data_IF_488007636384
#
_entry.id   IF_488007636384
#
_cell.length_a   1.000
_cell.length_b   1.000
_cell.length_c   1.000
_cell.angle_alpha   90.00
_cell.angle_beta   90.00
_cell.angle_gamma   90.00
#
_symmetry.space_group_name_H-M   'P 1'
#
loop_
_entity.id
_entity.type
_entity.pdbx_description
1 polymer ?
#
# COMPACT_ATOMS: atom_id res chain seq x y z
N UNK A 1 14.60 24.13 -21.75
CA UNK A 1 15.53 23.55 -22.28
C UNK A 1 16.99 23.57 -20.57
N UNK A 2 16.82 24.38 -20.44
CA UNK A 2 17.71 24.86 -19.22
C UNK A 2 17.17 24.41 -17.97
N UNK A 3 15.83 23.69 -17.44
CA UNK A 3 15.30 23.47 -16.45
C UNK A 3 15.76 22.02 -15.78
N UNK A 4 16.11 21.90 -14.40
CA UNK A 4 16.45 21.33 -13.90
C UNK A 4 14.57 19.76 -13.65
N UNK A 5 14.85 18.76 -13.99
CA UNK A 5 13.72 17.75 -14.08
C UNK A 5 14.42 16.59 -13.28
N UNK A 6 12.86 16.65 -12.19
CA UNK A 6 13.24 14.98 -11.14
C UNK A 6 12.28 14.02 -12.11
N UNK A 7 12.87 13.17 -11.63
CA UNK A 7 11.42 11.86 -12.59
C UNK A 7 11.81 10.82 -10.89
N UNK A 8 10.34 11.27 -10.12
CA UNK A 8 10.20 10.16 -9.04
C UNK A 8 10.18 8.77 -9.63
N UNK A 9 10.96 7.57 -9.17
CA UNK A 9 10.50 6.24 -9.97
C UNK A 9 10.10 5.31 -8.47
N UNK A 10 9.15 4.31 -8.40
CA UNK A 10 9.20 3.18 -7.59
C UNK A 10 10.32 2.72 -7.27
N UNK A 11 10.19 2.15 -5.97
CA UNK A 11 11.69 1.40 -5.93
C UNK A 11 11.74 -0.40 -6.06
N UNK A 12 12.20 -1.20 -5.55
CA UNK A 12 12.26 -1.79 -6.18
C UNK A 12 10.87 -3.20 -5.84
N UNK A 13 10.46 -2.59 -4.40
CA UNK A 13 9.25 -3.10 -3.82
C UNK A 13 7.88 -3.07 -4.19
N UNK A 14 7.97 -2.37 -5.63
CA UNK A 14 7.04 -2.05 -6.19
C UNK A 14 6.86 -2.91 -7.70
N UNK A 15 5.71 -3.45 -8.06
CA UNK A 15 6.08 -4.03 -9.70
C UNK A 15 5.80 -3.14 -10.72
N UNK A 16 5.81 -1.75 -10.75
CA UNK A 16 5.94 -0.55 -11.71
C UNK A 16 6.63 -1.04 -12.51
N UNK A 17 6.39 -1.50 -14.32
CA UNK A 17 7.61 -1.51 -15.09
C UNK A 17 8.04 -0.13 -15.52
N UNK A 18 9.03 0.16 -14.77
CA UNK A 18 9.95 1.61 -14.81
C UNK A 18 10.37 1.72 -15.99
N UNK A 19 11.46 0.66 -16.46
CA UNK A 19 12.10 0.15 -17.64
C UNK A 19 11.41 0.30 -19.19
N UNK A 20 9.71 0.39 -18.64
CA UNK A 20 8.90 0.50 -19.68
C UNK A 20 8.27 1.85 -19.70
N UNK A 21 8.25 2.91 -18.60
CA UNK A 21 7.28 4.01 -18.23
C UNK A 21 8.45 4.98 -18.88
N UNK A 22 9.96 5.03 -18.66
CA UNK A 22 10.75 5.89 -18.90
C UNK A 22 11.12 6.40 -20.17
N UNK A 23 11.19 4.89 -21.34
CA UNK A 23 11.86 5.70 -22.40
C UNK A 23 10.40 6.40 -22.94
N UNK A 24 9.38 6.41 -23.00
CA UNK A 24 8.56 7.09 -23.82
C UNK A 24 8.43 8.77 -23.21
N UNK A 25 8.68 8.60 -21.30
CA UNK A 25 9.05 9.95 -21.23
C UNK A 25 9.76 10.70 -20.88
N UNK A 26 11.29 10.09 -21.38
CA UNK A 26 12.31 10.74 -21.79
C UNK A 26 12.48 11.23 -23.21
N UNK A 27 11.71 10.35 -24.11
CA UNK A 27 11.33 11.27 -25.75
C UNK A 27 10.34 12.14 -25.59
N UNK A 28 9.47 12.47 -24.83
CA UNK A 28 8.95 13.65 -24.81
C UNK A 28 9.66 14.75 -24.09
N UNK A 29 10.26 14.18 -23.17
CA UNK A 29 11.39 15.09 -22.14
C UNK A 29 12.55 16.18 -23.53
N UNK A 30 13.06 15.25 -24.47
CA UNK A 30 13.65 15.70 -25.65
C UNK A 30 13.36 16.33 -26.25
N UNK A 31 12.11 16.19 -26.69
CA UNK A 31 11.11 16.88 -27.52
C UNK A 31 10.70 18.34 -27.14
N UNK A 32 10.37 18.85 -26.09
CA UNK A 32 10.50 20.11 -25.44
C UNK A 32 11.90 20.63 -24.81
N UNK A 33 13.19 19.75 -25.55
CA UNK A 33 14.72 20.30 -25.51
C UNK A 33 15.29 20.39 -24.11
N UNK A 34 15.19 19.24 -23.34
CA UNK A 34 15.59 18.62 -22.25
C UNK A 34 16.94 17.82 -22.67
N UNK A 35 17.89 17.42 -22.17
CA UNK A 35 19.25 17.05 -22.15
C UNK A 35 19.58 15.77 -20.92
N UNK A 36 19.69 15.05 -21.35
CA UNK A 36 20.02 13.95 -20.21
C UNK A 36 20.78 14.25 -18.93
N UNK A 37 21.31 15.96 -19.01
CA UNK A 37 22.33 16.36 -17.99
C UNK A 37 21.47 17.09 -17.11
N UNK A 38 20.25 17.62 -17.79
CA UNK A 38 18.59 18.25 -16.96
C UNK A 38 18.00 17.39 -16.18
N UNK A 39 18.09 16.15 -16.56
CA UNK A 39 17.74 14.58 -15.78
C UNK A 39 18.21 14.66 -14.73
N UNK A 40 17.16 14.53 -13.47
CA UNK A 40 18.00 13.15 -12.54
C UNK A 40 16.22 12.14 -11.74
N UNK A 41 16.67 10.62 -12.33
CA UNK A 41 15.62 9.83 -11.59
C UNK A 41 16.27 9.95 -10.03
N UNK A 42 15.23 9.85 -9.54
CA UNK A 42 15.07 9.92 -7.86
C UNK A 42 14.06 8.58 -7.66
N UNK A 43 14.37 7.42 -7.18
CA UNK A 43 14.31 6.26 -6.72
C UNK A 43 13.63 6.79 -4.94
N UNK A 44 12.39 6.51 -5.06
CA UNK A 44 11.09 7.10 -3.95
C UNK A 44 11.25 5.92 -3.45
N UNK A 45 12.29 5.76 -1.86
CA UNK A 45 12.02 4.75 -0.80
C UNK A 45 11.46 4.85 0.09
N UNK A 46 10.78 6.09 0.18
CA UNK A 46 10.55 6.49 1.44
C UNK A 46 10.98 6.19 3.07
N UNK A 47 10.45 5.10 3.73
CA UNK A 47 11.23 4.20 4.80
C UNK A 47 12.00 2.67 4.43
N UNK A 48 12.30 2.23 2.97
CA UNK A 48 12.87 1.51 2.94
C UNK A 48 14.46 1.82 2.40
N UNK A 49 15.06 0.02 2.86
CA UNK A 49 16.25 0.05 2.56
C UNK A 49 16.61 0.98 0.98
N UNK A 50 18.02 1.06 1.48
CA UNK A 50 18.51 1.50 -0.22
C UNK A 50 19.08 0.26 -1.13
N UNK A 51 18.65 -0.06 -1.85
CA UNK A 51 18.67 -0.96 -3.40
C UNK A 51 20.42 -0.98 -3.67
N UNK A 52 20.30 -1.82 -4.05
CA UNK A 52 21.48 -2.40 -4.84
C UNK A 52 21.67 -1.67 -6.16
N UNK A 53 23.03 -1.57 -6.44
CA UNK A 53 23.32 -1.34 -7.82
C UNK A 53 22.26 -2.24 -9.35
N UNK A 54 22.65 -2.97 -8.54
CA UNK A 54 22.10 -4.46 -9.54
C UNK A 54 20.39 -3.97 -9.39
N UNK A 55 19.71 -3.99 -8.45
CA UNK A 55 18.48 -3.40 -8.46
C UNK A 55 17.85 -2.38 -8.89
N UNK A 56 19.04 -1.34 -8.84
CA UNK A 56 18.64 -0.22 -9.41
C UNK A 56 18.81 0.01 -10.97
N UNK A 57 19.35 -0.92 -11.68
CA UNK A 57 19.84 -1.03 -13.11
C UNK A 57 18.63 -2.12 -13.67
N UNK A 58 18.61 -3.19 -12.72
CA UNK A 58 17.35 -3.74 -13.60
C UNK A 58 16.12 -3.07 -13.31
N UNK A 59 15.39 -2.24 -12.73
CA UNK A 59 14.17 -1.45 -11.99
C UNK A 59 14.17 -0.82 -13.56
N UNK A 60 15.28 0.27 -13.98
CA UNK A 60 15.22 1.32 -14.99
C UNK A 60 15.55 1.10 -16.23
N UNK A 61 16.40 0.16 -16.13
CA UNK A 61 17.42 -0.74 -17.54
C UNK A 61 18.70 0.04 -17.55
N UNK A 62 19.31 -0.93 -18.05
CA UNK A 62 20.70 -0.62 -17.62
C UNK A 62 21.52 0.74 -18.24
N UNK A 63 20.94 0.68 -19.83
CA UNK A 63 21.69 1.98 -20.48
C UNK A 63 21.01 3.47 -20.03
N UNK A 64 19.73 3.44 -19.62
CA UNK A 64 19.13 4.58 -18.40
C UNK A 64 19.96 5.15 -17.63
N UNK A 65 20.24 3.68 -16.42
CA UNK A 65 21.11 3.86 -15.96
C UNK A 65 22.78 4.80 -16.17
N UNK A 66 23.08 4.03 -16.98
CA UNK A 66 24.69 4.83 -17.48
C UNK A 66 24.39 6.23 -17.97
N UNK A 67 23.31 6.86 -18.58
CA UNK A 67 23.10 7.94 -19.40
C UNK A 67 22.93 9.27 -18.11
N UNK A 68 22.09 8.89 -17.20
CA UNK A 68 21.01 9.46 -16.65
C UNK A 68 21.65 9.78 -15.34
N UNK A 69 21.71 11.11 -14.43
CA UNK A 69 22.09 10.96 -13.36
C UNK A 69 21.29 10.43 -12.44
N UNK A 70 21.19 9.35 -11.53
CA UNK A 70 20.38 8.63 -10.52
C UNK A 70 20.89 8.39 -9.33
N UNK A 71 19.57 8.95 -8.21
CA UNK A 71 19.60 9.03 -7.10
C UNK A 71 18.83 8.34 -6.32
N UNK A 72 19.32 7.85 -5.02
CA UNK A 72 18.22 7.07 -4.12
C UNK A 72 17.89 8.21 -3.05
N UNK A 73 16.55 7.89 -2.85
CA UNK A 73 16.11 9.13 -1.65
C UNK A 73 16.65 9.03 0.05
N UNK A 74 16.80 10.17 0.34
CA UNK A 74 17.82 9.99 1.53
C UNK A 74 16.95 10.72 2.79
N UNK A 75 15.96 9.99 3.27
CA UNK A 75 15.55 10.89 4.57
C UNK A 75 16.05 11.95 5.55
N UNK A 76 17.48 11.57 5.81
CA UNK A 76 18.44 12.80 6.15
C UNK A 76 18.73 13.85 5.71
N UNK A 77 18.34 14.16 4.50
CA UNK A 77 18.62 15.30 3.19
C UNK A 77 17.09 16.06 3.05
N UNK A 78 16.27 15.82 3.77
CA UNK A 78 15.09 16.08 3.52
C UNK A 78 14.59 18.14 4.56
N UNK A 79 14.38 18.82 3.23
CA UNK A 79 14.50 19.91 4.06
C UNK A 79 12.75 20.82 4.28
N UNK A 80 12.31 20.63 5.34
CA UNK A 80 10.99 20.95 5.95
C UNK A 80 10.33 22.61 4.93
N UNK A 81 9.16 22.16 4.13
CA UNK A 81 8.41 23.71 3.67
C UNK A 81 7.54 24.03 3.88
N UNK A 82 6.95 23.18 4.93
CA UNK A 82 5.24 23.66 5.21
C UNK A 82 4.42 22.71 6.68
N UNK A 83 3.07 22.65 7.10
CA UNK A 83 3.09 21.84 7.39
C UNK A 83 1.17 21.43 7.22
N UNK A 84 0.70 20.33 6.92
CA UNK A 84 -0.70 19.50 6.53
C UNK A 84 -1.75 20.11 7.67
N UNK A 85 -2.69 20.60 7.30
CA UNK A 85 -3.58 20.84 7.90
C UNK A 85 -3.78 19.69 8.94
N UNK A 86 -3.65 18.24 8.94
CA UNK A 86 -3.78 17.17 9.90
C UNK A 86 -2.15 17.25 11.18
N UNK A 87 -1.27 18.42 10.80
CA UNK A 87 0.01 18.22 11.50
C UNK A 87 1.29 17.87 10.93
N UNK A 88 0.93 16.99 9.33
CA UNK A 88 1.81 16.65 9.21
C UNK A 88 2.81 17.18 8.67
N UNK A 89 4.07 17.41 9.30
CA UNK A 89 5.83 17.93 8.49
C UNK A 89 5.71 17.83 6.55
N UNK A 90 5.72 18.91 6.29
CA UNK A 90 6.16 18.85 4.49
C UNK A 90 7.31 18.43 4.36
N UNK A 91 8.18 17.64 4.50
CA UNK A 91 9.57 18.08 4.25
C UNK A 91 9.85 16.59 3.25
N UNK A 92 10.64 17.66 2.52
CA UNK A 92 10.78 16.97 0.95
C UNK A 92 12.27 16.79 0.97
N UNK A 93 12.53 15.22 0.37
CA UNK A 93 14.23 15.51 -0.18
C UNK A 93 14.58 16.74 -0.93
N UNK A 94 16.21 16.86 -0.68
CA UNK A 94 16.52 18.51 -1.44
C UNK A 94 16.70 18.02 -3.15
N UNK A 95 16.83 17.33 -3.59
CA UNK A 95 17.52 17.10 -4.97
C UNK A 95 16.02 17.17 -5.74
N UNK A 96 14.87 16.48 -4.84
CA UNK A 96 13.75 16.52 -5.57
C UNK A 96 12.71 18.13 -5.27
N UNK A 97 13.20 18.79 -4.70
CA UNK A 97 13.08 20.47 -3.63
C UNK A 97 13.47 20.88 -4.71
N UNK A 98 14.67 20.88 -5.54
CA UNK A 98 15.31 21.74 -6.05
C UNK A 98 15.46 22.17 -7.42
N UNK A 99 14.42 20.56 -7.83
CA UNK A 99 14.34 20.95 -9.28
C UNK A 99 13.28 22.06 -9.69
N UNK A 100 13.26 22.55 -11.06
CA UNK A 100 12.39 23.54 -11.51
C UNK A 100 10.97 22.70 -11.99
N UNK A 101 11.01 21.45 -12.31
CA UNK A 101 10.24 20.27 -13.16
C UNK A 101 10.10 19.54 -12.19
N UNK A 102 9.23 18.76 -11.36
CA UNK A 102 8.91 17.27 -11.02
C UNK A 102 7.60 16.47 -11.57
N UNK A 103 8.28 15.27 -11.96
CA UNK A 103 7.20 14.34 -12.85
C UNK A 103 7.54 12.77 -11.62
N UNK A 104 5.88 12.34 -10.92
CA UNK A 104 5.70 11.21 -9.98
C UNK A 104 5.15 10.26 -11.32
N UNK A 105 6.24 9.17 -11.11
CA UNK A 105 5.70 7.78 -11.80
C UNK A 105 5.69 6.84 -10.93
N UNK A 106 4.89 5.57 -11.42
CA UNK A 106 4.00 4.73 -10.25
C UNK A 106 2.81 3.81 -10.92
N UNK A 107 2.52 2.61 -10.17
CA UNK A 107 1.83 2.24 -10.42
C UNK A 107 0.70 3.02 -9.63
N UNK A 108 -1.00 2.31 -10.28
CA UNK A 108 -2.28 2.57 -9.39
C UNK A 108 -2.56 0.94 -9.25
N UNK A 109 -2.39 0.90 -7.75
CA UNK A 109 -3.45 -0.03 -7.46
C UNK A 109 -3.77 0.28 -6.02
N UNK A 110 -5.03 -0.84 -5.57
CA UNK A 110 -5.66 -0.36 -4.18
C UNK A 110 -4.41 -0.36 -2.99
N UNK A 111 -4.48 0.24 -2.22
CA UNK A 111 -3.66 0.27 -1.00
C UNK A 111 -4.62 0.26 0.33
N UNK A 112 -4.53 -0.88 1.43
CA UNK A 112 -4.99 -0.88 2.35
C UNK A 112 -5.61 0.36 3.56
N UNK A 113 -4.54 1.48 3.66
CA UNK A 113 -5.61 2.96 4.11
C UNK A 113 -5.03 4.20 3.41
N UNK A 114 -4.72 4.05 2.63
CA UNK A 114 -4.34 5.11 1.21
C UNK A 114 -5.74 5.06 0.25
N UNK A 115 -6.50 3.95 0.53
CA UNK A 115 -7.27 3.86 -0.50
C UNK A 115 -6.92 3.25 -1.88
N UNK A 116 -5.74 4.20 -2.42
CA UNK A 116 -5.13 3.38 -3.52
C UNK A 116 -3.36 3.98 -3.61
N UNK A 117 -2.55 3.21 -4.64
CA UNK A 117 -1.25 4.04 -4.75
C UNK A 117 -0.85 5.35 -5.79
N UNK A 118 -0.30 5.67 -6.19
CA UNK A 118 0.11 6.85 -6.85
C UNK A 118 0.05 7.84 -6.70
N UNK A 119 -0.44 8.14 -7.59
CA UNK A 119 -0.10 10.41 -7.67
C UNK A 119 0.47 10.85 -6.33
N UNK A 120 0.22 11.27 -5.19
CA UNK A 120 0.43 12.09 -4.58
C UNK A 120 2.21 11.36 -3.40
N UNK A 121 1.32 10.35 -3.73
CA UNK A 121 2.37 8.81 -2.88
C UNK A 121 3.88 9.05 -3.21
N UNK A 122 4.26 9.55 -3.98
CA UNK A 122 5.07 9.96 -4.99
C UNK A 122 5.95 11.21 -4.04
N UNK A 123 5.24 11.72 -3.85
CA UNK A 123 5.77 13.37 -2.77
C UNK A 123 6.34 12.14 -1.16
N UNK A 124 4.89 11.91 -0.68
CA UNK A 124 4.82 11.45 0.79
C UNK A 124 3.65 10.13 0.49
N UNK A 125 4.92 9.05 1.20
CA UNK A 125 5.81 8.93 1.87
C UNK A 125 7.00 9.02 0.89
N UNK A 126 6.77 8.69 -0.58
CA UNK A 126 8.36 8.30 -1.82
C UNK A 126 9.55 9.26 -1.50
N UNK A 127 9.49 10.23 -1.22
CA UNK A 127 10.79 11.32 -1.28
C UNK A 127 10.48 12.25 0.29
N UNK A 128 9.47 11.87 1.28
CA UNK A 128 9.86 12.55 2.58
C UNK A 128 10.42 11.93 4.02
N UNK A 129 10.73 12.79 4.27
CA UNK A 129 11.08 12.55 5.70
C UNK A 129 10.89 11.58 6.51
N UNK A 130 11.09 10.85 7.15
CA UNK A 130 10.90 9.50 8.62
C UNK A 130 9.55 10.87 9.61
N UNK A 131 10.06 11.60 9.63
CA UNK A 131 8.82 12.23 10.56
C UNK A 131 7.28 12.29 9.86
N UNK A 132 7.90 12.96 8.26
CA UNK A 132 6.69 13.13 7.34
C UNK A 132 5.80 12.03 6.98
N UNK A 133 6.68 10.80 7.13
CA UNK A 133 5.90 9.43 7.00
C UNK A 133 5.29 8.86 8.05
N UNK A 134 6.14 8.79 9.31
CA UNK A 134 5.64 8.31 10.42
C UNK A 134 4.40 8.89 10.72
N UNK A 135 4.22 10.35 10.89
CA UNK A 135 2.92 11.24 11.19
C UNK A 135 1.79 11.01 10.63
N UNK A 136 1.67 11.14 9.04
CA UNK A 136 1.26 10.38 8.44
C UNK A 136 0.20 8.99 8.30
N UNK A 137 1.11 8.40 8.48
CA UNK A 137 0.99 7.04 8.67
C UNK A 137 0.25 6.49 10.18
N UNK A 138 0.30 7.51 11.21
CA UNK A 138 -0.60 7.56 12.49
C UNK A 138 -2.08 7.24 12.11
N UNK A 139 -2.65 8.14 11.43
CA UNK A 139 -3.83 7.89 10.48
C UNK A 139 -4.56 7.12 9.77
N UNK A 140 -3.53 5.90 9.85
CA UNK A 140 -4.10 4.36 9.12
C UNK A 140 -4.91 3.51 9.90
N UNK A 141 -4.95 4.21 11.12
CA UNK A 141 -5.89 3.25 12.11
C UNK A 141 -7.40 4.14 12.49
N UNK A 142 -7.68 5.24 11.17
CA UNK A 142 -8.65 6.36 11.54
C UNK A 142 -10.18 5.04 10.73
N UNK A 143 -11.15 5.41 10.97
CA UNK A 143 -12.26 4.46 10.37
C UNK A 143 -11.96 4.89 8.69
N UNK A 144 -12.01 5.70 8.10
CA UNK A 144 -11.82 5.38 6.83
C UNK A 144 -10.62 5.12 6.32
N UNK A 145 -9.59 5.12 6.91
CA UNK A 145 -8.48 4.76 6.17
C UNK A 145 -8.57 3.68 5.63
N UNK A 146 -9.37 2.99 4.73
CA UNK A 146 -9.50 1.52 4.18
C UNK A 146 -9.36 1.59 2.50
N UNK A 147 -9.01 1.07 2.28
CA UNK A 147 -8.84 0.70 0.56
C UNK A 147 -10.02 1.13 -0.38
N UNK A 148 -9.66 1.17 -1.55
CA UNK A 148 -10.54 2.01 -2.66
C UNK A 148 -11.31 3.33 -1.84
N UNK A 149 -10.79 4.03 -0.62
CA UNK A 149 -11.14 5.01 -0.82
C UNK A 149 -10.44 6.25 -1.45
N UNK A 150 -11.09 7.60 -1.92
CA UNK A 150 -10.25 8.67 -2.81
C UNK A 150 -9.85 9.14 -1.50
N UNK A 151 -11.01 9.69 -0.45
CA UNK A 151 -11.45 10.51 0.58
C UNK A 151 -10.62 9.80 1.96
N UNK A 152 -9.87 8.63 1.53
CA UNK A 152 -9.25 8.42 2.92
C UNK A 152 -8.72 9.77 3.63
N UNK A 153 -8.30 9.55 4.81
CA UNK A 153 -7.62 10.82 5.56
C UNK A 153 -6.32 10.95 5.69
N UNK A 154 -5.62 9.56 5.19
CA UNK A 154 -3.89 9.34 4.93
C UNK A 154 -4.10 9.75 3.13
N UNK A 155 -4.45 9.69 2.59
CA UNK A 155 -5.09 9.97 1.46
C UNK A 155 -5.40 11.74 0.75
N UNK A 156 -5.63 12.46 1.83
CA UNK A 156 -6.33 13.74 1.72
C UNK A 156 -4.45 14.55 2.26
N UNK A 157 -4.41 13.76 3.66
CA UNK A 157 -3.34 14.09 4.11
C UNK A 157 -1.98 14.10 2.83
N UNK A 158 -1.63 13.40 1.75
CA UNK A 158 -0.58 12.76 0.99
C UNK A 158 -1.02 14.13 -0.04
N UNK A 159 -2.09 14.32 -0.69
CA UNK A 159 -2.69 14.92 -1.50
C UNK A 159 -2.54 16.26 -1.36
N UNK A 160 -2.58 17.24 0.05
CA UNK A 160 -2.32 18.52 0.73
C UNK A 160 -0.79 18.68 0.72
N UNK A 161 -0.19 17.32 0.71
CA UNK A 161 1.50 17.78 1.23
C UNK A 161 2.04 17.59 -0.39
N UNK A 162 1.32 17.15 -1.08
CA UNK A 162 1.64 16.97 -2.83
C UNK A 162 1.53 18.56 -3.34
N UNK A 163 0.23 18.79 -3.04
CA UNK A 163 -0.34 20.55 -3.54
C UNK A 163 0.52 21.69 -3.03
N UNK A 164 0.97 21.39 -1.87
CA UNK A 164 1.48 22.73 -0.87
C UNK A 164 2.96 22.03 -1.80
N UNK A 165 3.78 21.49 -1.89
CA UNK A 165 4.89 20.98 -2.50
C UNK A 165 4.92 21.64 -4.19
N UNK A 166 3.74 21.54 -4.77
CA UNK A 166 3.55 22.20 -6.07
C UNK A 166 3.85 20.80 -7.22
N UNK A 167 3.41 19.80 -7.02
CA UNK A 167 3.37 18.33 -8.03
C UNK A 167 2.57 19.03 -8.43
N UNK A 168 2.69 19.08 -9.64
CA UNK A 168 1.91 19.71 -11.62
C UNK A 168 1.61 18.11 -12.14
N UNK A 169 2.37 17.29 -12.35
CA UNK A 169 2.82 16.24 -13.21
C UNK A 169 3.09 14.65 -12.64
N UNK A 170 1.59 13.76 -13.62
CA UNK A 170 2.46 12.25 -13.28
C UNK A 170 2.19 11.56 -14.49
N UNK A 171 2.60 10.75 -14.22
CA UNK A 171 2.72 9.43 -15.65
C UNK A 171 2.46 8.17 -14.22
N UNK A 172 1.50 7.44 -13.89
CA UNK A 172 1.19 6.11 -13.62
C UNK A 172 0.49 5.22 -14.93
N UNK A 173 0.60 4.22 -14.54
CA UNK A 173 1.04 3.09 -15.27
C UNK A 173 -0.48 2.28 -14.14
N UNK A 174 -1.63 1.59 -14.97
CA UNK A 174 -2.16 0.38 -14.35
C UNK A 174 -2.19 -0.96 -14.73
N UNK A 175 -1.82 -2.03 -13.66
CA UNK A 175 -1.27 -3.54 -14.31
C UNK A 175 -2.73 -4.62 -13.95
N UNK A 176 -2.40 -5.20 -14.80
CA UNK A 176 -3.80 -6.33 -14.69
C UNK A 176 -3.08 -7.26 -13.60
N UNK A 177 -3.36 -8.55 -13.23
CA UNK A 177 -2.87 -9.41 -12.31
C UNK A 177 -1.58 -10.33 -13.04
N UNK A 178 -1.43 -10.20 -14.24
CA UNK A 178 -0.39 -10.46 -14.76
C UNK A 178 1.01 -9.54 -14.70
N UNK A 179 1.00 -8.21 -14.25
CA UNK A 179 1.76 -7.30 -14.04
C UNK A 179 1.71 -6.79 -15.93
N UNK A 180 0.66 -7.07 -16.71
CA UNK A 180 0.71 -6.39 -17.99
C UNK A 180 0.20 -4.99 -17.56
N UNK A 181 1.05 -3.78 -18.39
CA UNK A 181 0.06 -2.81 -18.37
C UNK A 181 -1.24 -2.77 -19.27
N UNK A 182 -2.19 -2.00 -18.99
CA UNK A 182 -3.83 -2.14 -18.98
C UNK A 182 -4.03 -0.72 -19.34
N UNK A 183 -3.68 0.09 -18.71
CA UNK A 183 -3.81 1.48 -19.25
C UNK A 183 -2.38 2.36 -18.62
N UNK A 184 -2.31 3.58 -19.29
CA UNK A 184 -1.38 4.94 -18.31
C UNK A 184 -2.49 6.18 -18.58
N UNK A 185 -2.13 6.59 -17.46
CA UNK A 185 -2.90 8.46 -17.17
C UNK A 185 -1.50 9.46 -16.69
N UNK A 186 -1.51 10.24 -17.72
CA UNK A 186 -1.04 11.57 -17.59
C UNK A 186 -1.06 12.54 -17.09
N UNK A 187 -0.73 13.44 -16.42
CA UNK A 187 -1.29 15.33 -16.46
C UNK A 187 -1.32 15.49 -15.43
N UNK A 188 -2.57 16.48 -14.46
CA UNK A 188 -2.55 16.98 -12.96
C UNK A 188 -2.47 15.78 -12.28
N UNK A 189 -1.65 15.62 -11.04
CA UNK A 189 -1.56 14.31 -10.20
C UNK A 189 -2.97 14.07 -9.34
N UNK A 190 -4.02 14.66 -9.02
CA UNK A 190 -5.09 14.20 -8.55
C UNK A 190 -5.93 13.90 -9.76
N UNK A 191 -6.45 14.64 -11.02
CA UNK A 191 -7.28 14.51 -12.19
C UNK A 191 -6.79 12.84 -12.59
N UNK A 192 -5.46 13.05 -13.90
CA UNK A 192 -4.45 11.77 -14.04
C UNK A 192 -5.02 10.72 -12.76
N UNK A 193 -4.92 10.84 -11.58
CA UNK A 193 -4.81 9.44 -10.62
C UNK A 193 -5.98 9.28 -10.59
N UNK A 194 -6.96 10.07 -10.61
CA UNK A 194 -8.83 9.59 -10.70
C UNK A 194 -9.16 9.31 -11.45
N UNK A 195 -8.40 9.41 -12.89
CA UNK A 195 -8.51 8.80 -13.88
C UNK A 195 -8.20 6.94 -13.74
N UNK A 196 -7.15 6.98 -13.79
CA UNK A 196 -6.63 5.37 -13.18
C UNK A 196 -6.94 4.75 -12.25
N UNK A 197 -7.51 5.44 -11.27
CA UNK A 197 -8.55 4.53 -10.35
C UNK A 197 -9.70 4.24 -11.35
N UNK A 198 -10.21 4.91 -12.13
CA UNK A 198 -11.83 3.88 -12.28
C UNK A 198 -11.08 2.74 -13.07
N UNK A 199 -10.10 2.19 -14.02
CA UNK A 199 -9.41 1.23 -14.30
C UNK A 199 -9.38 0.19 -13.60
N UNK A 200 -8.74 0.74 -12.19
CA UNK A 200 -8.63 -0.48 -11.06
C UNK A 200 -10.02 -0.82 -10.38
N UNK A 201 -10.73 0.07 -10.66
CA UNK A 201 -12.09 0.05 -9.61
C UNK A 201 -12.29 -1.00 -10.60
N UNK A 202 -12.56 -0.96 -11.80
CA UNK A 202 -13.53 -2.04 -13.02
C UNK A 202 -12.91 -3.02 -12.82
N UNK A 203 -11.60 -3.36 -12.69
CA UNK A 203 -11.19 -4.84 -12.98
C UNK A 203 -11.32 -5.26 -11.69
N UNK A 204 -11.05 -4.85 -10.42
CA UNK A 204 -11.02 -5.25 -9.10
C UNK A 204 -12.26 -4.86 -8.08
N UNK A 205 -13.40 -3.69 -8.21
CA UNK A 205 -14.31 -3.69 -7.18
C UNK A 205 -15.26 -4.20 -7.49
N UNK A 206 -15.96 -5.26 -6.37
CA UNK A 206 -17.20 -6.13 -6.48
C UNK A 206 -18.18 -5.66 -5.46
N UNK A 207 -19.43 -5.32 -5.78
CA UNK A 207 -20.17 -4.77 -5.06
C UNK A 207 -21.15 -6.01 -4.65
N UNK A 208 -21.02 -5.75 -3.31
CA UNK A 208 -21.49 -7.08 -2.66
C UNK A 208 -22.36 -6.33 -1.40
N UNK A 209 -23.56 -7.21 -1.00
CA UNK A 209 -24.16 -6.73 0.21
C UNK A 209 -22.98 -7.66 1.06
N UNK A 210 -22.99 -7.39 2.60
CA UNK A 210 -22.09 -8.05 3.40
C UNK A 210 -22.75 -8.88 3.66
N UNK A 211 -22.03 -9.94 4.08
CA UNK A 211 -22.60 -11.46 4.40
C UNK A 211 -22.20 -11.49 6.41
N UNK A 212 -22.65 -12.78 6.30
CA UNK A 212 -22.45 -13.28 7.86
C UNK A 212 -21.08 -13.83 7.81
N UNK A 213 -20.49 -14.29 6.93
CA UNK A 213 -19.05 -14.49 6.87
C UNK A 213 -18.61 -14.71 5.82
N UNK A 214 -17.20 -14.46 5.53
CA UNK A 214 -16.13 -14.62 4.30
C UNK A 214 -14.99 -15.49 4.51
N UNK A 215 -15.28 -16.48 3.23
CA UNK A 215 -13.96 -17.05 3.38
C UNK A 215 -13.16 -16.51 2.74
N UNK A 216 -12.24 -16.13 2.95
CA UNK A 216 -10.73 -15.33 1.69
C UNK A 216 -9.58 -15.96 2.00
N UNK A 217 -9.31 -16.45 0.69
CA UNK A 217 -7.64 -16.41 0.50
C UNK A 217 -6.90 -15.49 -0.20
N UNK A 218 -5.40 -15.43 0.15
CA UNK A 218 -4.76 -14.58 -0.16
C UNK A 218 -4.07 -15.04 -2.10
N UNK A 219 -4.76 -16.13 -2.44
CA UNK A 219 -4.64 -16.56 -4.04
C UNK A 219 -3.36 -17.48 -3.82
N UNK A 220 -2.77 -18.33 -2.97
CA UNK A 220 -1.78 -19.02 -2.94
C UNK A 220 0.00 -18.53 -2.88
N UNK A 221 0.75 -19.01 -2.77
CA UNK A 221 1.76 -18.70 -2.91
C UNK A 221 2.35 -17.90 -4.27
N UNK A 222 3.26 -16.66 -4.34
CA UNK A 222 3.96 -16.16 -2.88
C UNK A 222 2.89 -15.08 -2.04
N UNK A 223 2.08 -15.17 -2.43
CA UNK A 223 1.01 -14.15 -1.50
C UNK A 223 0.72 -15.06 -0.17
N UNK A 224 0.86 -15.84 0.24
CA UNK A 224 0.38 -16.18 1.44
C UNK A 224 1.81 -16.66 2.18
N UNK A 225 2.53 -16.52 1.40
CA UNK A 225 4.23 -17.00 2.13
C UNK A 225 4.49 -16.70 3.62
N UNK A 226 3.69 -15.51 4.37
CA UNK A 226 3.90 -15.24 6.16
C UNK A 226 2.43 -14.58 6.04
N UNK A 227 2.21 -14.66 7.27
CA UNK A 227 1.08 -13.85 7.80
C UNK A 227 1.07 -12.30 7.50
N UNK A 228 2.05 -11.63 7.67
CA UNK A 228 2.52 -10.09 7.26
C UNK A 228 1.82 -9.99 5.61
N UNK A 229 1.94 -10.66 4.86
CA UNK A 229 1.49 -10.73 3.47
C UNK A 229 -0.09 -10.76 3.57
N UNK A 230 -0.41 -11.69 4.60
CA UNK A 230 -1.64 -12.40 3.78
C UNK A 230 -2.57 -11.69 4.72
N UNK A 231 -2.37 -10.30 5.53
CA UNK A 231 -3.25 -9.64 6.02
C UNK A 231 -3.39 -9.00 5.03
N UNK A 232 -3.19 -8.25 3.55
CA UNK A 232 -3.67 -7.61 2.88
C UNK A 232 -5.10 -8.24 2.38
N UNK A 233 -5.34 -9.63 2.50
CA UNK A 233 -6.53 -10.28 2.40
C UNK A 233 -7.54 -10.26 2.94
N UNK A 234 -6.96 -10.09 4.07
CA UNK A 234 -7.93 -9.77 5.75
C UNK A 234 -8.64 -8.98 5.19
N UNK A 235 -7.73 -7.43 5.17
CA UNK A 235 -8.20 -6.18 5.24
C UNK A 235 -8.92 -5.63 4.11
N UNK A 236 -9.08 -6.37 2.93
CA UNK A 236 -10.02 -6.43 2.36
C UNK A 236 -11.67 -7.19 2.39
N UNK A 237 -11.56 -8.18 3.30
CA UNK A 237 -12.76 -9.19 3.19
C UNK A 237 -13.78 -8.19 4.27
N UNK A 238 -13.06 -7.32 5.14
CA UNK A 238 -13.26 -6.48 6.32
C UNK A 238 -14.37 -5.65 5.43
N UNK A 239 -14.73 -5.62 4.61
CA UNK A 239 -15.85 -5.11 3.57
C UNK A 239 -17.09 -5.53 3.00
N UNK A 240 -17.04 -7.17 3.40
CA UNK A 240 -18.14 -7.94 2.83
C UNK A 240 -18.66 -8.58 3.86
N UNK A 241 -18.10 -7.78 5.25
CA UNK A 241 -19.08 -9.45 6.49
C UNK A 241 -19.53 -8.24 7.18
N UNK A 242 -20.64 -8.92 7.77
CA UNK A 242 -21.37 -7.70 8.94
C UNK A 242 -20.80 -7.55 9.73
N UNK A 243 -20.57 -6.42 10.67
CA UNK A 243 -19.87 -6.28 12.36
C UNK A 243 -20.56 -7.54 12.94
N UNK A 244 -19.39 -7.32 13.69
CA UNK A 244 -19.98 -9.03 14.49
C UNK A 244 -19.60 -10.31 14.45
N UNK A 245 -19.59 -10.48 12.30
CA UNK A 245 -19.84 -11.81 11.88
C UNK A 245 -18.36 -12.06 11.57
N UNK A 246 -18.06 -13.27 10.73
CA UNK A 246 -16.63 -14.27 10.96
C UNK A 246 -16.00 -13.91 9.53
N UNK A 247 -14.77 -13.75 9.85
CA UNK A 247 -13.74 -13.96 8.27
C UNK A 247 -13.09 -15.11 8.93
N UNK A 248 -12.80 -16.05 7.55
CA UNK A 248 -12.02 -17.38 7.42
C UNK A 248 -10.83 -17.14 6.55
N UNK A 249 -9.91 -16.64 7.23
CA UNK A 249 -8.38 -16.51 6.46
C UNK A 249 -7.73 -17.56 6.02
N UNK A 250 -7.56 -18.41 5.05
CA UNK A 250 -6.91 -18.99 4.47
C UNK A 250 -5.74 -18.67 3.69
N UNK A 251 -4.42 -18.72 4.49
CA UNK A 251 -3.14 -18.35 4.23
C UNK A 251 -1.76 -19.86 4.45
N UNK A 252 -1.34 -20.41 4.01
CA UNK A 252 -0.14 -21.62 4.14
C UNK A 252 0.54 -20.95 5.31
N UNK A 253 1.22 -19.40 5.07
CA UNK A 253 2.29 -18.33 5.82
C UNK A 253 3.27 -19.93 6.05
N UNK A 254 4.05 -20.42 5.17
CA UNK A 254 5.01 -20.96 5.66
C UNK A 254 6.59 -20.32 6.25
N UNK A 255 6.25 -19.28 6.32
CA UNK A 255 7.82 -18.21 6.86
C UNK A 255 7.40 -17.76 7.91
N UNK A 256 6.10 -18.34 8.54
CA UNK A 256 5.57 -17.99 9.85
C UNK A 256 5.04 -16.13 9.71
N UNK A 257 5.39 -15.69 10.54
CA UNK A 257 4.54 -13.92 10.51
C UNK A 257 5.54 -13.39 9.57
N UNK A 258 6.82 -13.54 9.16
CA UNK A 258 7.08 -13.03 8.33
C UNK A 258 7.79 -11.51 8.67
N UNK A 259 7.61 -11.14 9.78
CA UNK A 259 8.06 -9.64 10.05
C UNK A 259 8.92 -9.57 12.09
N UNK A 260 10.01 -9.20 12.26
CA UNK A 260 10.53 -9.69 13.62
C UNK A 260 9.56 -8.71 14.71
N UNK A 261 9.39 -7.64 14.22
CA UNK A 261 8.91 -6.17 14.84
C UNK A 261 7.13 -6.92 14.93
N UNK A 262 6.23 -7.26 14.04
CA UNK A 262 4.98 -7.66 13.99
C UNK A 262 4.89 -8.85 14.83
N UNK A 263 5.89 -9.74 14.65
CA UNK A 263 5.99 -11.29 15.69
C UNK A 263 6.12 -10.72 17.48
N UNK A 264 7.02 -9.75 17.67
CA UNK A 264 7.17 -9.01 19.14
C UNK A 264 5.81 -8.65 19.41
N UNK A 265 5.30 -7.92 18.75
CA UNK A 265 4.07 -6.79 18.92
C UNK A 265 2.92 -7.62 19.59
N UNK A 266 2.93 -9.30 18.59
CA UNK A 266 2.01 -9.86 18.88
C UNK A 266 2.04 -10.75 20.61
N UNK A 267 3.35 -10.88 20.48
CA UNK A 267 3.83 -11.97 22.01
C UNK A 267 3.56 -10.97 23.07
N UNK A 268 3.66 -9.34 22.76
CA UNK A 268 3.90 -8.37 23.85
C UNK A 268 2.58 -7.97 24.06
N UNK A 269 1.46 -7.86 23.15
CA UNK A 269 0.29 -7.81 23.40
C UNK A 269 -0.47 -8.31 24.19
N UNK A 270 -1.07 -8.30 24.84
CA UNK A 270 -1.92 -9.28 25.48
C UNK A 270 -3.45 -9.40 24.90
N UNK A 271 -4.04 -8.62 24.09
CA UNK A 271 -5.43 -8.04 23.50
C UNK A 271 -5.61 -7.46 22.86
N UNK A 272 -6.27 -7.16 21.91
CA UNK A 272 -6.22 -6.18 20.93
C UNK A 272 -6.59 -4.50 21.75
N UNK A 273 -6.90 -4.13 22.17
CA UNK A 273 -6.61 -2.89 23.02
C UNK A 273 -5.16 -2.44 23.31
N UNK A 274 -4.72 -3.50 23.83
CA UNK A 274 -3.12 -3.20 24.05
C UNK A 274 -2.37 -2.63 22.59
N UNK A 275 -2.43 -3.68 21.41
CA UNK A 275 -1.80 -3.49 20.08
C UNK A 275 -2.30 -2.29 20.06
N UNK A 276 -3.21 -1.58 20.04
CA UNK A 276 -4.32 -0.07 19.02
C UNK A 276 -3.52 1.17 20.45
N UNK A 277 -3.34 1.08 21.69
CA UNK A 277 -2.88 1.75 22.40
C UNK A 277 -1.73 1.67 22.23
N UNK A 278 -0.55 1.08 22.21
CA UNK A 278 0.67 0.95 21.51
C UNK A 278 0.90 1.68 20.31
N UNK A 279 0.23 1.72 19.37
CA UNK A 279 0.34 1.88 18.16
C UNK A 279 0.02 3.56 18.17
N UNK A 280 -0.93 3.89 18.93
CA UNK A 280 -0.97 5.23 19.05
C UNK A 280 -0.05 6.61 19.69
N UNK A 281 1.05 5.48 20.49
CA UNK A 281 1.80 6.42 21.36
C UNK A 281 3.55 5.77 20.57
N UNK A 282 3.26 4.52 19.87
CA UNK A 282 4.12 4.51 18.97
C UNK A 282 4.23 3.52 17.74
N UNK A 283 4.75 4.59 17.00
CA UNK A 283 4.66 4.23 15.39
C UNK A 283 5.87 2.97 15.54
N UNK A 284 5.76 1.75 14.82
CA UNK A 284 6.98 0.66 14.54
C UNK A 284 6.69 0.25 13.21
N UNK A 285 7.48 0.39 12.39
CA UNK A 285 7.41 -0.68 10.79
C UNK A 285 7.20 -1.67 11.34
N UNK A 286 6.18 -2.70 11.03
CA UNK A 286 6.30 -4.12 10.95
C UNK A 286 4.99 -4.05 11.95
N UNK A 287 4.99 -3.47 13.10
CA UNK A 287 4.49 -3.59 14.52
C UNK A 287 2.72 -3.07 14.33
N UNK A 288 2.65 -2.10 13.49
CA UNK A 288 1.41 -1.17 12.67
C UNK A 288 0.42 -2.74 12.44
N UNK A 289 0.85 -3.79 11.79
CA UNK A 289 0.09 -4.91 11.05
C UNK A 289 -0.44 -5.36 12.36
N UNK A 290 0.06 -5.70 13.85
CA UNK A 290 -0.52 -6.16 14.74
C UNK A 290 -1.65 -5.01 15.27
N UNK A 291 -1.68 -4.07 15.12
CA UNK A 291 -2.70 -2.95 15.47
C UNK A 291 -3.82 -3.04 14.48
N UNK A 292 -3.29 -2.98 13.12
CA UNK A 292 -4.56 -3.67 12.19
C UNK A 292 -5.26 -4.61 12.29
N UNK A 293 -4.93 -6.08 12.31
CA UNK A 293 -5.60 -6.94 13.18
C UNK A 293 -6.19 -6.89 14.23
N UNK A 294 -5.58 -6.71 14.85
CA UNK A 294 -6.56 -5.87 16.45
C UNK A 294 -7.78 -4.98 16.31
N UNK A 295 -7.51 -3.97 15.49
CA UNK A 295 -8.90 -3.23 14.87
C UNK A 295 -9.94 -4.31 14.42
N UNK A 296 -9.19 -5.08 13.38
CA UNK A 296 -10.23 -6.27 12.75
C UNK A 296 -10.62 -6.72 14.33
N UNK A 297 -10.21 -7.84 14.64
CA UNK A 297 -10.33 -8.93 15.69
C UNK A 297 -11.09 -8.13 16.52
N UNK A 298 -11.52 -6.55 16.82
CA UNK A 298 -12.37 -5.94 17.54
C UNK A 298 -13.70 -6.29 17.00
N UNK A 299 -13.94 -5.79 15.42
CA UNK A 299 -15.30 -5.98 14.96
C UNK A 299 -15.36 -7.40 14.15
N UNK A 300 -14.66 -8.15 14.14
CA UNK A 300 -15.48 -9.61 13.95
C UNK A 300 -14.22 -10.98 14.16
N UNK A 301 -14.91 -11.96 14.33
CA UNK A 301 -14.07 -12.92 14.45
C UNK A 301 -13.53 -13.15 13.62
N UNK A 302 -11.96 -13.82 13.74
CA UNK A 302 -10.85 -13.85 12.94
C UNK A 302 -10.50 -15.31 13.21
N UNK A 303 -10.98 -16.29 11.85
CA UNK A 303 -10.21 -17.88 11.82
C UNK A 303 -9.07 -17.60 10.77
N UNK A 304 -8.39 -18.51 11.43
CA UNK A 304 -6.80 -19.05 10.53
C UNK A 304 -6.73 -20.02 10.21
N UNK A 305 -6.66 -20.40 8.76
CA UNK A 305 -6.33 -21.75 8.15
C UNK A 305 -4.95 -21.73 7.51
N UNK A 306 -4.05 -22.08 8.75
CA UNK A 306 -2.37 -21.99 8.08
C UNK A 306 -1.64 -22.97 8.59
N UNK A 307 -0.70 -22.82 8.11
CA UNK A 307 0.71 -24.25 9.03
C UNK A 307 1.68 -23.30 10.16
N UNK A 308 1.08 -21.94 10.27
CA UNK A 308 1.48 -21.50 11.58
C UNK A 308 1.22 -21.73 12.94
N UNK A 309 2.20 -21.96 13.98
CA UNK A 309 1.62 -22.64 15.07
C UNK A 309 0.77 -22.14 15.63
N UNK A 310 -0.52 -22.98 16.64
CA UNK A 310 -1.70 -22.22 16.66
C UNK A 310 -0.88 -21.00 17.98
N UNK A 311 -0.14 -21.34 18.99
CA UNK A 311 -0.09 -20.41 19.58
C UNK A 311 0.31 -19.09 18.82
N UNK A 312 1.07 -18.71 17.97
CA UNK A 312 1.26 -17.69 17.04
C UNK A 312 0.40 -16.76 16.71
N UNK A 313 -0.66 -17.87 15.98
CA UNK A 313 -2.08 -17.44 15.17
C UNK A 313 -2.87 -17.16 16.59
N UNK A 314 -2.86 -17.49 17.53
CA UNK A 314 -3.78 -16.49 19.14
C UNK A 314 -3.05 -15.50 19.29
N UNK A 315 -1.39 -15.32 19.41
CA UNK A 315 -1.14 -14.05 19.55
C UNK A 315 -1.05 -13.40 18.80
N UNK A 316 -1.33 -13.25 17.05
CA UNK A 316 -2.20 -12.29 16.64
C UNK A 316 -3.67 -12.14 15.89
N UNK A 317 -4.04 -12.70 17.10
CA UNK A 317 -5.53 -12.12 17.31
C UNK A 317 -6.43 -13.18 16.69
N UNK A 318 -5.79 -14.20 16.14
CA UNK A 318 -6.72 -15.35 15.24
C UNK A 318 -7.00 -16.53 16.49
N UNK A 319 -8.39 -16.85 16.19
CA UNK A 319 -8.87 -18.45 16.12
C UNK A 319 -8.17 -19.24 15.02
N UNK A 320 -7.03 -20.41 15.79
CA UNK A 320 -6.59 -21.10 14.50
C UNK A 320 -7.43 -22.67 14.52
N UNK A 321 -7.64 -23.28 12.81
CA UNK A 321 -8.86 -24.32 12.79
C UNK A 321 -8.07 -24.83 11.88
N UNK A 322 -8.03 -26.25 11.74
CA UNK A 322 -7.24 -27.25 11.34
C UNK A 322 -7.52 -27.44 10.01
N UNK A 323 -8.85 -26.91 9.24
CA UNK A 323 -9.40 -27.18 8.19
C UNK A 323 -10.31 -26.10 7.31
N UNK A 324 -10.50 -25.66 6.48
CA UNK A 324 -11.67 -24.87 6.40
C UNK A 324 -12.98 -25.26 6.33
N UNK A 325 -13.11 -26.60 6.60
CA UNK A 325 -14.55 -27.19 6.59
C UNK A 325 -14.77 -27.30 8.08
N UNK A 326 -13.97 -27.28 8.98
CA UNK A 326 -13.96 -26.78 10.70
C UNK A 326 -13.88 -25.42 10.52
N UNK A 327 -13.43 -24.51 10.44
CA UNK A 327 -13.84 -23.07 10.44
C UNK A 327 -15.34 -22.87 10.04
N UNK A 328 -15.62 -23.49 9.20
CA UNK A 328 -17.21 -23.37 8.32
C UNK A 328 -18.43 -23.99 9.47
N UNK A 329 -17.61 -24.91 10.04
CA UNK A 329 -18.56 -26.16 11.14
C UNK A 329 -18.62 -24.89 12.52
N UNK A 330 -17.95 -24.18 12.30
CA UNK A 330 -17.98 -23.43 13.59
C UNK A 330 -18.96 -22.39 13.09
N UNK A 331 -18.78 -21.42 12.12
CA UNK A 331 -19.95 -20.25 11.83
C UNK A 331 -20.83 -20.99 11.80
N UNK A 332 -21.26 -22.31 11.07
CA UNK A 332 -22.62 -22.83 10.55
C UNK A 332 -23.30 -22.99 11.89
N UNK A 333 -22.49 -23.83 13.18
CA UNK A 333 -23.16 -24.37 14.43
C UNK A 333 -23.58 -22.59 15.14
N UNK A 334 -22.79 -21.16 15.24
CA UNK A 334 -24.11 -20.57 15.54
C UNK A 334 -24.80 -19.87 14.46
N UNK A 335 -24.74 -19.81 13.53
CA UNK A 335 -25.43 -19.36 12.58
C UNK A 335 -26.19 -20.22 11.29
N UNK A 336 -27.29 -21.69 11.51
CA UNK A 336 -26.98 -22.17 10.64
C UNK A 336 -27.67 -21.48 9.06
N UNK A 337 -27.86 -20.76 8.80
CA UNK A 337 -28.60 -19.79 7.95
C UNK A 337 -27.72 -18.66 6.92
N UNK A 338 -26.40 -19.13 7.61
CA UNK A 338 -25.49 -18.26 7.50
C UNK A 338 -25.28 -17.65 6.16
N UNK A 339 -25.19 -16.54 5.46
CA UNK A 339 -24.75 -16.32 3.78
C UNK A 339 -23.26 -15.88 4.19
N UNK A 340 -22.36 -16.72 3.54
CA UNK A 340 -20.77 -16.93 3.22
C UNK A 340 -20.88 -16.27 1.83
N UNK A 341 -19.52 -15.46 1.74
CA UNK A 341 -18.82 -15.10 0.69
C UNK A 341 -17.51 -16.04 0.59
N UNK A 342 -17.29 -16.23 -0.41
CA UNK A 342 -16.09 -16.77 -1.04
C UNK A 342 -15.24 -15.85 -1.77
N UNK A 343 -13.81 -15.55 -1.47
CA UNK A 343 -12.87 -14.27 -1.85
C UNK A 343 -11.34 -15.31 -2.07
N UNK A 344 -11.33 -15.81 -3.53
CA UNK A 344 -9.84 -17.16 -3.40
C UNK A 344 -9.29 -15.84 -3.78
N UNK A 345 -9.37 -15.01 -4.16
CA UNK A 345 -8.06 -13.98 -4.29
C UNK A 345 -8.51 -12.28 -3.48
N UNK A 346 -8.20 -12.50 -2.16
CA UNK A 346 -8.80 -11.30 -1.57
C UNK A 346 -7.69 -10.55 -1.73
N UNK A 347 -6.34 -10.57 -1.71
CA UNK A 347 -5.50 -9.21 -1.90
C UNK A 347 -5.65 -8.49 -3.11
N UNK A 348 -6.36 -9.46 -4.23
CA UNK A 348 -6.58 -8.20 -5.69
C UNK A 348 -7.93 -7.66 -5.78
N UNK A 349 -8.99 -8.69 -5.54
CA UNK A 349 -10.62 -7.95 -5.22
C UNK A 349 -10.72 -7.52 -4.09
N UNK A 350 -11.12 -6.12 -4.30
CA UNK A 350 -12.16 -5.46 -3.18
C UNK A 350 -13.42 -5.42 -3.05
N UNK A 351 -13.89 -6.19 -1.90
CA UNK A 351 -15.46 -6.02 -2.24
C UNK A 351 -16.05 -4.58 -1.87
N UNK A 352 -17.02 -4.43 -2.50
CA UNK A 352 -17.63 -2.52 -1.71
C UNK A 352 -19.22 -2.79 -1.87
N UNK A 353 -19.54 -2.19 -0.55
CA UNK A 353 -20.62 -2.39 0.06
C UNK A 353 -21.61 -1.76 -0.90
N UNK A 354 -22.74 -2.63 -1.51
CA UNK A 354 -23.45 -1.94 -2.34
C UNK A 354 -24.43 -0.66 -1.71
N UNK A 355 -23.97 0.75 -2.42
CA UNK A 355 -25.01 1.46 -2.13
C UNK A 355 -26.33 1.01 -2.34
N UNK A 356 -27.20 1.34 -1.30
CA UNK A 356 -28.51 1.43 -1.65
C UNK A 356 -29.02 2.53 -2.14
#
# INVERSE_FOLDING_TARGET
PDSKISIIVSDVTRPTPTAKILPPLLEELYLGGAKDENITIVFALGLHRQQTEEESKKLIGEDIYKKIRCIQHDTSRCRRIGVTSRGTPIEVFEEVLDADFVIGTGGIEFHYYAGYSGGAKSILPGVSSEESVLTNHKMMIEENAVSGRVDSPVRQDMEEAAEAFGLKFILNVILDSKKGIVAAVAGDFIAAHRKGIEFVDAMYKAPVEPADAVVVSCGGYPKDINLYQANKALDNATQAVKEGGSIILVAECEEGIGNQVYECWNMQCKNPDDAIERFKHCFEFGGHKSAIVAIAAKKFRLYLVSKLPEEKARDAFFIPMGSVQEALSAVLSDNPEAKIHVMPHGGQTLPVRKEN
#
